data_IF_573376068466
#
_entry.id   IF_573376068466
#
_cell.length_a   1.000
_cell.length_b   1.000
_cell.length_c   1.000
_cell.angle_alpha   90.00
_cell.angle_beta   90.00
_cell.angle_gamma   90.00
#
_symmetry.space_group_name_H-M   'P 1'
#
loop_
_entity.id
_entity.type
_entity.pdbx_description
1 polymer ?
#
# COMPACT_ATOMS: atom_id res chain seq x y z
N UNK A 1 -0.83 36.97 -9.27
CA UNK A 1 -1.06 36.24 -10.43
C UNK A 1 -0.69 34.67 -9.84
N UNK A 2 -2.20 33.84 -9.69
CA UNK A 2 -1.65 32.96 -8.65
C UNK A 2 -1.70 31.74 -9.91
N UNK A 3 -0.52 30.86 -9.43
CA UNK A 3 -0.44 29.72 -10.68
C UNK A 3 -1.47 28.11 -9.50
N UNK A 4 -2.39 27.40 -10.07
CA UNK A 4 -3.03 26.20 -9.41
C UNK A 4 -2.16 24.99 -10.25
N UNK A 5 -1.68 24.28 -9.81
CA UNK A 5 -1.02 22.92 -10.08
C UNK A 5 -2.06 21.96 -9.81
N UNK A 6 -3.16 21.64 -10.35
CA UNK A 6 -4.41 20.74 -10.17
C UNK A 6 -3.41 19.01 -10.18
N UNK A 7 -3.51 18.36 -9.36
CA UNK A 7 -3.51 17.35 -9.03
C UNK A 7 -2.78 16.28 -9.88
N UNK A 8 -1.90 15.37 -9.55
CA UNK A 8 -1.08 14.31 -10.10
C UNK A 8 -1.97 13.00 -10.00
N UNK A 9 -2.20 12.42 -11.01
CA UNK A 9 -2.61 11.16 -11.90
C UNK A 9 -1.74 10.41 -11.96
N UNK A 10 -1.16 9.39 -11.45
CA UNK A 10 -0.04 7.93 -11.61
C UNK A 10 -1.14 7.07 -12.39
N UNK A 11 -1.08 7.29 -13.36
CA UNK A 11 -1.13 6.03 -14.38
C UNK A 11 -0.15 5.71 -14.76
N UNK A 12 0.53 4.43 -14.85
CA UNK A 12 2.08 3.94 -15.46
C UNK A 12 2.85 4.32 -16.36
N UNK A 13 1.39 4.86 -17.36
CA UNK A 13 1.66 5.49 -18.60
C UNK A 13 1.81 6.54 -19.18
N UNK A 14 2.15 7.99 -18.10
CA UNK A 14 2.32 9.12 -18.52
C UNK A 14 2.48 9.55 -17.49
N UNK A 15 4.00 9.61 -17.03
CA UNK A 15 4.68 10.99 -15.80
C UNK A 15 4.27 12.50 -16.71
N UNK A 16 3.62 12.74 -17.10
CA UNK A 16 3.01 14.38 -17.36
C UNK A 16 2.68 15.41 -16.38
N UNK A 17 2.87 16.48 -16.74
CA UNK A 17 3.08 17.84 -16.01
C UNK A 17 2.46 18.88 -17.02
N UNK A 18 1.24 18.91 -16.47
CA UNK A 18 0.89 20.32 -17.43
C UNK A 18 0.92 21.59 -16.64
N UNK A 19 1.31 22.82 -17.46
CA UNK A 19 1.58 24.15 -16.94
C UNK A 19 0.68 24.76 -17.37
N UNK A 20 -0.23 25.79 -17.07
CA UNK A 20 -1.27 26.31 -17.43
C UNK A 20 -0.67 27.69 -17.58
N UNK A 21 -0.50 28.41 -18.51
CA UNK A 21 0.41 29.87 -18.56
C UNK A 21 -0.44 30.88 -19.22
N UNK A 22 -1.10 31.74 -18.42
CA UNK A 22 -1.89 33.23 -19.02
C UNK A 22 -1.41 34.25 -19.13
N UNK A 23 -2.02 34.82 -20.54
CA UNK A 23 -0.90 36.36 -20.72
C UNK A 23 -2.09 37.63 -20.46
N UNK A 24 -1.78 38.25 -19.06
CA UNK A 24 -2.14 39.38 -19.05
C UNK A 24 -2.16 40.51 -19.19
N UNK A 25 -0.84 40.43 -19.98
CA UNK A 25 -0.55 41.94 -20.67
C UNK A 25 -1.14 42.07 -21.89
N UNK A 26 -0.73 43.01 -22.60
CA UNK A 26 -1.27 43.66 -23.92
C UNK A 26 -0.88 43.11 -25.20
N UNK A 27 0.54 42.52 -24.91
CA UNK A 27 1.39 42.28 -25.95
C UNK A 27 1.58 40.92 -25.98
N UNK A 28 1.96 40.39 -27.18
CA UNK A 28 2.02 38.90 -27.05
C UNK A 28 3.42 38.57 -26.69
N UNK A 29 3.42 37.21 -25.98
CA UNK A 29 4.44 37.14 -25.62
C UNK A 29 4.75 35.57 -25.47
N UNK A 30 6.14 34.92 -25.68
CA UNK A 30 6.23 33.48 -25.92
C UNK A 30 7.31 32.98 -24.91
N UNK A 31 6.60 32.75 -23.51
CA UNK A 31 7.55 32.48 -22.38
C UNK A 31 8.20 31.33 -22.71
N UNK A 32 9.37 30.95 -22.21
CA UNK A 32 10.51 30.11 -22.30
C UNK A 32 11.12 30.04 -21.02
N UNK A 33 11.60 28.65 -20.87
CA UNK A 33 12.24 28.07 -19.60
C UNK A 33 12.28 26.87 -18.90
N UNK A 34 12.34 26.49 -18.06
CA UNK A 34 12.61 24.74 -17.45
C UNK A 34 12.01 24.57 -16.16
N UNK A 35 11.44 23.74 -15.96
CA UNK A 35 11.09 23.03 -14.66
C UNK A 35 12.07 22.44 -14.22
N UNK A 36 12.63 22.24 -13.18
CA UNK A 36 13.55 21.82 -12.42
C UNK A 36 12.92 20.64 -11.34
N UNK A 37 13.78 19.72 -10.75
CA UNK A 37 13.04 19.05 -9.87
C UNK A 37 13.91 18.39 -8.86
N UNK A 38 13.22 19.31 -7.85
CA UNK A 38 14.44 18.61 -6.67
C UNK A 38 13.70 17.69 -5.52
N UNK A 39 14.77 16.24 -5.03
CA UNK A 39 14.11 15.51 -3.86
C UNK A 39 14.24 16.11 -2.44
N UNK A 40 13.12 15.24 -1.77
CA UNK A 40 13.14 16.29 -0.08
C UNK A 40 14.18 16.08 0.26
N UNK A 41 15.82 15.90 -0.01
CA UNK A 41 16.36 16.18 0.14
C UNK A 41 17.14 17.84 -0.28
N UNK A 42 16.60 18.41 -0.85
CA UNK A 42 17.03 19.09 -2.13
C UNK A 42 18.18 18.94 -3.38
N UNK A 43 18.65 17.58 -3.47
CA UNK A 43 19.51 17.32 -4.66
C UNK A 43 18.60 18.07 -6.01
N UNK A 44 18.86 18.12 -6.88
CA UNK A 44 18.62 18.22 -8.50
C UNK A 44 18.63 16.65 -8.83
N UNK A 45 17.70 16.73 -9.31
CA UNK A 45 17.09 15.25 -9.56
C UNK A 45 17.20 15.53 -11.52
N UNK A 46 16.45 16.60 -12.36
CA UNK A 46 16.65 16.94 -13.38
C UNK A 46 15.95 18.13 -13.67
N UNK A 47 16.00 18.28 -14.94
CA UNK A 47 15.42 19.32 -15.47
C UNK A 47 14.56 19.64 -16.75
N UNK A 48 13.76 19.93 -17.24
CA UNK A 48 12.94 19.52 -18.35
C UNK A 48 12.64 20.82 -19.40
N UNK A 49 12.73 21.40 -20.07
CA UNK A 49 12.99 22.66 -20.77
C UNK A 49 11.08 22.33 -21.36
N UNK A 50 10.49 23.75 -21.42
CA UNK A 50 8.98 24.18 -21.20
C UNK A 50 8.84 25.19 -22.24
N UNK A 51 8.29 24.86 -23.69
CA UNK A 51 7.98 25.51 -24.47
C UNK A 51 9.35 25.61 -25.32
N UNK A 52 9.93 24.72 -25.83
CA UNK A 52 11.07 24.69 -26.59
C UNK A 52 10.88 25.58 -27.94
N UNK A 53 9.65 25.51 -28.07
CA UNK A 53 8.85 26.04 -29.42
C UNK A 53 8.87 27.30 -29.72
N UNK A 54 8.79 27.88 -28.84
CA UNK A 54 8.34 29.30 -28.42
C UNK A 54 7.19 29.95 -28.91
N UNK A 55 6.80 28.73 -28.35
CA UNK A 55 4.87 29.38 -28.47
C UNK A 55 4.59 30.63 -28.27
N UNK A 56 4.14 31.40 -29.12
CA UNK A 56 3.39 32.74 -28.78
C UNK A 56 1.91 32.58 -28.01
N UNK A 57 1.93 33.07 -26.93
CA UNK A 57 0.78 33.10 -26.25
C UNK A 57 0.13 34.47 -26.19
N UNK A 58 -1.11 35.23 -27.11
CA UNK A 58 -1.48 36.32 -27.23
C UNK A 58 -2.48 36.62 -25.77
N UNK A 59 -2.80 38.30 -26.05
CA UNK A 59 -3.34 38.91 -24.99
C UNK A 59 -4.54 38.09 -24.67
N UNK A 60 -4.64 37.63 -22.96
CA UNK A 60 -5.96 37.07 -22.64
C UNK A 60 -6.08 35.57 -22.95
N UNK A 61 -5.04 35.28 -23.57
CA UNK A 61 -5.08 34.05 -23.75
C UNK A 61 -4.33 33.16 -23.05
N UNK A 62 -4.95 31.86 -22.52
CA UNK A 62 -4.51 30.83 -21.16
C UNK A 62 -3.71 29.37 -22.59
N UNK A 63 -3.17 29.11 -22.08
CA UNK A 63 -2.33 27.41 -22.91
C UNK A 63 -1.73 26.98 -21.73
N UNK A 64 -2.13 25.96 -22.00
CA UNK A 64 -1.76 24.69 -21.18
C UNK A 64 -0.24 24.06 -22.05
N UNK A 65 0.60 24.04 -21.26
CA UNK A 65 1.96 23.22 -21.74
C UNK A 65 2.28 22.22 -21.09
N UNK A 66 2.23 20.87 -21.60
CA UNK A 66 2.60 19.29 -20.91
C UNK A 66 3.91 18.81 -21.46
N UNK A 67 4.97 18.73 -20.09
CA UNK A 67 6.41 17.94 -20.23
C UNK A 67 5.79 16.78 -20.05
N UNK A 68 7.30 15.80 -19.95
CA UNK A 68 6.98 14.70 -18.83
C UNK A 68 7.85 15.11 -18.05
N UNK A 69 7.99 14.05 -16.95
CA UNK A 69 9.06 14.08 -15.85
C UNK A 69 9.66 12.90 -15.81
N UNK A 70 11.25 13.38 -15.61
CA UNK A 70 12.62 12.52 -15.78
C UNK A 70 12.37 12.10 -14.81
N UNK A 71 11.92 11.49 -13.05
CA UNK A 71 11.83 10.81 -12.51
C UNK A 71 11.60 9.66 -12.27
N UNK A 72 12.96 8.85 -11.70
CA UNK A 72 12.82 7.13 -12.30
C UNK A 72 12.27 6.94 -10.42
N UNK A 73 11.97 5.46 -10.40
CA UNK A 73 10.76 4.60 -9.66
C UNK A 73 11.26 4.89 -8.10
N UNK A 74 11.56 6.61 -7.80
CA UNK A 74 11.88 6.56 -6.34
C UNK A 74 10.87 7.24 -5.90
N UNK A 75 10.67 6.61 -4.26
CA UNK A 75 9.35 7.02 -3.76
C UNK A 75 9.97 8.26 -2.78
N UNK A 76 8.91 8.95 -2.49
CA UNK A 76 8.57 10.15 -1.87
C UNK A 76 8.37 11.30 -2.20
N UNK A 77 8.73 12.87 -1.64
CA UNK A 77 8.07 13.89 -1.47
C UNK A 77 9.12 14.87 -2.60
N UNK A 78 8.56 15.13 -4.03
CA UNK A 78 9.23 15.93 -4.83
C UNK A 78 8.73 17.32 -5.10
N UNK A 79 10.24 18.10 -5.34
CA UNK A 79 9.33 19.67 -5.68
C UNK A 79 10.14 20.09 -6.83
N UNK A 80 9.13 20.66 -7.18
CA UNK A 80 8.98 21.07 -8.92
C UNK A 80 8.87 22.13 -8.84
N UNK A 81 10.38 22.82 -9.39
CA UNK A 81 10.31 24.71 -9.38
C UNK A 81 10.44 25.05 -11.04
N UNK A 82 9.08 25.75 -11.16
CA UNK A 82 9.13 26.55 -12.57
C UNK A 82 9.42 27.84 -12.76
N UNK A 83 10.47 28.26 -14.26
CA UNK A 83 11.03 29.12 -14.26
C UNK A 83 10.84 29.72 -15.60
N UNK A 84 9.72 30.42 -15.90
CA UNK A 84 9.64 30.84 -17.42
C UNK A 84 10.33 32.36 -17.49
N UNK A 85 10.83 32.62 -18.37
CA UNK A 85 10.94 34.04 -18.97
C UNK A 85 10.11 34.47 -19.91
N UNK A 86 9.95 36.05 -19.91
CA UNK A 86 9.34 36.33 -20.66
C UNK A 86 9.45 38.18 -20.98
N UNK A 87 9.45 38.43 -22.05
CA UNK A 87 9.74 39.95 -22.55
C UNK A 87 11.37 39.98 -23.01
N UNK A 88 11.18 40.56 -24.30
CA UNK A 88 12.31 40.55 -25.36
C UNK A 88 13.47 41.26 -24.89
N UNK A 89 13.71 42.66 -23.94
CA UNK A 89 14.62 43.26 -23.43
C UNK A 89 14.68 43.35 -22.05
N UNK A 90 14.02 43.25 -21.59
CA UNK A 90 14.20 43.30 -19.58
C UNK A 90 12.94 41.74 -19.16
N UNK A 91 13.85 40.79 -19.14
CA UNK A 91 13.23 39.41 -19.03
C UNK A 91 12.41 39.96 -17.59
N UNK A 92 11.74 39.74 -17.29
CA UNK A 92 11.02 39.18 -16.51
C UNK A 92 10.57 37.43 -15.74
N UNK A 93 11.17 37.15 -14.78
CA UNK A 93 10.84 35.91 -14.71
C UNK A 93 9.76 35.73 -13.69
N UNK A 94 9.00 34.46 -14.12
CA UNK A 94 8.30 34.22 -13.69
C UNK A 94 8.30 33.01 -12.67
N UNK A 95 8.17 32.35 -11.56
CA UNK A 95 8.94 31.63 -10.78
C UNK A 95 7.83 30.65 -10.21
N UNK A 96 7.55 29.68 -10.31
CA UNK A 96 6.10 28.85 -9.36
C UNK A 96 6.94 27.45 -8.50
N UNK A 97 6.21 27.27 -7.62
CA UNK A 97 6.96 25.82 -6.98
C UNK A 97 5.70 25.35 -5.86
N UNK A 98 5.88 23.80 -6.62
CA UNK A 98 4.94 22.86 -6.32
C UNK A 98 5.44 21.79 -5.68
N UNK A 99 4.73 21.18 -4.53
CA UNK A 99 5.00 19.75 -4.31
C UNK A 99 4.15 18.86 -4.69
N UNK A 100 5.00 17.49 -4.83
CA UNK A 100 4.30 16.35 -5.27
C UNK A 100 4.87 15.07 -4.71
N UNK A 101 4.28 13.88 -4.03
CA UNK A 101 4.53 12.65 -3.74
C UNK A 101 4.31 12.20 -4.87
N UNK A 102 5.94 11.08 -5.50
CA UNK A 102 5.59 9.80 -5.96
C UNK A 102 5.96 8.68 -5.55
N UNK A 103 4.40 7.50 -5.67
CA UNK A 103 4.52 6.44 -5.37
C UNK A 103 4.61 5.22 -6.58
N UNK A 104 5.74 4.76 -6.90
CA UNK A 104 5.45 3.74 -7.94
C UNK A 104 4.59 2.98 -7.17
N UNK A 105 3.53 2.15 -8.22
CA UNK A 105 2.11 1.34 -8.11
C UNK A 105 3.21 -0.19 -7.83
N UNK A 106 4.05 -0.34 -8.82
CA UNK A 106 5.19 -1.77 -8.77
C UNK A 106 5.14 -2.35 -7.30
N UNK A 107 5.93 -0.66 -6.41
CA UNK A 107 6.32 -1.07 -4.98
C UNK A 107 5.32 -1.47 -4.25
N UNK A 108 3.87 -0.68 -4.33
CA UNK A 108 3.00 -0.76 -3.53
C UNK A 108 2.14 -2.28 -3.67
N UNK A 109 1.93 -2.99 -5.06
CA UNK A 109 1.65 -4.07 -5.13
C UNK A 109 3.01 -5.12 -4.89
N UNK A 110 4.03 -4.82 -4.42
CA UNK A 110 5.28 -5.74 -3.77
C UNK A 110 5.08 -6.33 -2.80
N UNK A 111 4.73 -4.73 -2.18
CA UNK A 111 4.41 -4.64 -0.23
C UNK A 111 3.57 -5.44 -0.17
N UNK A 112 2.27 -5.58 -0.68
CA UNK A 112 1.12 -5.83 -0.34
C UNK A 112 1.07 -7.18 -0.64
N UNK A 113 1.57 -7.53 -1.72
CA UNK A 113 1.99 -8.95 -2.03
C UNK A 113 3.01 -9.77 -1.10
N UNK A 114 3.68 -9.15 -0.69
CA UNK A 114 5.05 -9.79 0.37
C UNK A 114 4.04 -10.11 1.65
N UNK A 115 2.94 -9.08 2.06
CA UNK A 115 2.69 -9.30 3.38
C UNK A 115 1.63 -10.31 3.01
N UNK A 116 0.88 -10.27 1.70
CA UNK A 116 -0.38 -11.85 1.63
C UNK A 116 0.80 -13.02 1.88
N UNK A 117 1.78 -13.27 1.15
CA UNK A 117 2.49 -14.48 0.96
C UNK A 117 3.24 -14.54 2.74
N UNK A 118 3.28 -13.42 3.77
CA UNK A 118 3.89 -13.33 4.91
C UNK A 118 2.64 -13.86 6.02
N UNK A 119 1.41 -13.57 5.50
CA UNK A 119 0.09 -14.00 6.22
C UNK A 119 -0.34 -15.40 6.19
N UNK A 120 -0.46 -15.69 4.84
CA UNK A 120 -0.07 -16.80 4.31
C UNK A 120 0.57 -18.26 5.23
N UNK A 121 2.04 -17.81 4.85
CA UNK A 121 2.76 -19.09 5.88
C UNK A 121 2.76 -18.98 6.86
N UNK A 122 2.69 -17.50 7.70
CA UNK A 122 2.31 -17.81 9.18
C UNK A 122 0.74 -19.25 9.18
N UNK A 123 -0.38 -18.78 8.54
CA UNK A 123 -1.73 -19.30 8.90
C UNK A 123 -1.19 -20.71 8.54
N UNK A 124 -0.41 -21.36 6.85
CA UNK A 124 0.07 -22.52 7.05
C UNK A 124 0.92 -23.29 8.23
N UNK A 125 2.00 -22.46 9.08
CA UNK A 125 2.32 -22.91 10.14
C UNK A 125 2.11 -23.03 11.42
N UNK A 126 1.07 -22.27 11.39
CA UNK A 126 0.22 -22.43 12.96
C UNK A 126 -0.49 -23.67 12.55
N UNK A 127 -1.41 -23.87 11.37
CA UNK A 127 -2.26 -24.73 11.18
C UNK A 127 -1.25 -26.40 11.26
N UNK A 128 0.18 -26.13 10.31
CA UNK A 128 0.96 -27.39 10.49
C UNK A 128 1.11 -28.00 12.02
N UNK A 129 1.86 -26.63 12.55
CA UNK A 129 1.93 -27.07 14.26
C UNK A 129 0.66 -27.56 15.12
N UNK A 130 -0.52 -27.11 15.59
CA UNK A 130 -1.88 -27.25 15.91
C UNK A 130 -2.16 -28.61 15.18
N UNK A 131 -2.27 -29.03 14.39
CA UNK A 131 -2.88 -30.19 13.90
C UNK A 131 -1.53 -31.28 13.93
N UNK A 132 -0.87 -31.26 14.40
CA UNK A 132 -0.07 -32.31 15.19
C UNK A 132 -0.10 -32.45 16.92
N UNK A 133 -0.82 -31.79 17.31
CA UNK A 133 -1.49 -31.90 18.87
C UNK A 133 -2.86 -32.57 18.81
N UNK A 134 -3.15 -32.22 17.77
CA UNK A 134 -4.88 -33.09 17.75
C UNK A 134 -4.78 -34.55 17.00
N UNK A 135 -3.60 -35.37 17.30
CA UNK A 135 -3.68 -37.03 16.59
C UNK A 135 -3.27 -37.63 17.75
N UNK A 136 -3.52 -37.18 19.12
CA UNK A 136 -3.04 -37.84 20.16
C UNK A 136 -4.58 -38.24 21.08
N UNK A 137 -5.51 -37.52 20.87
CA UNK A 137 -6.62 -37.52 21.97
C UNK A 137 -7.69 -38.88 21.15
N UNK A 138 -7.18 -40.55 20.78
CA UNK A 138 -7.49 -41.43 20.31
C UNK A 138 -6.97 -42.24 21.95
N UNK A 139 -6.57 -41.63 22.66
CA UNK A 139 -6.09 -42.84 23.96
C UNK A 139 -7.30 -42.71 24.48
N UNK A 140 -7.85 -44.21 24.48
CA UNK A 140 -9.18 -44.57 24.67
C UNK A 140 -9.03 -44.15 26.17
N UNK A 141 -10.63 -44.32 26.25
CA UNK A 141 -11.28 -43.54 27.76
C UNK A 141 -10.87 -44.90 28.88
N UNK A 142 -9.63 -44.42 29.47
CA UNK A 142 -9.40 -45.68 30.78
C UNK A 142 -10.67 -45.50 31.51
N UNK A 143 -11.80 -46.06 31.72
CA UNK A 143 -12.47 -46.38 32.67
C UNK A 143 -12.02 -46.83 34.02
N UNK A 144 -11.94 -46.31 34.93
CA UNK A 144 -11.11 -46.43 36.20
C UNK A 144 -12.36 -47.11 36.63
N UNK A 145 -12.33 -48.83 36.42
CA UNK A 145 -12.99 -49.73 37.15
C UNK A 145 -12.82 -49.87 38.64
N UNK A 146 -13.24 -49.06 39.58
CA UNK A 146 -13.10 -48.93 41.16
C UNK A 146 -13.90 -50.41 41.51
N UNK A 147 -12.82 -51.76 41.41
CA UNK A 147 -13.13 -52.54 42.29
C UNK A 147 -13.74 -52.24 43.59
N UNK A 148 -14.68 -52.40 44.17
CA UNK A 148 -14.45 -52.16 45.36
C UNK A 148 -14.53 -53.18 46.27
N UNK A 149 -13.11 -53.62 47.05
CA UNK A 149 -12.74 -54.51 47.98
C UNK A 149 -14.02 -54.54 49.45
N UNK A 150 -14.34 -55.87 49.20
CA UNK A 150 -15.38 -55.73 49.86
C UNK A 150 -16.72 -57.07 49.83
N UNK A 151 -16.43 -58.33 49.62
CA UNK A 151 -17.27 -59.01 50.60
C UNK A 151 -16.50 -60.66 50.68
N UNK A 152 -15.65 -60.60 51.67
CA UNK A 152 -15.45 -62.44 52.07
C UNK A 152 -16.54 -63.28 51.57
N UNK A 153 -16.85 -63.87 50.93
CA UNK A 153 -17.65 -64.98 50.61
C UNK A 153 -17.96 -66.43 51.84
N UNK A 154 -18.89 -65.46 52.93
CA UNK A 154 -19.35 -66.02 53.83
C UNK A 154 -20.04 -67.73 53.24
N UNK A 155 -19.45 -69.23 52.99
CA UNK A 155 -20.23 -70.22 52.62
C UNK A 155 -20.83 -71.05 53.82
N UNK A 156 -21.88 -70.20 54.35
CA UNK A 156 -23.35 -70.53 54.42
C UNK A 156 -24.21 -70.09 54.47
N UNK A 157 -25.40 -70.38 54.21
CA UNK A 157 -26.13 -70.59 54.29
C UNK A 157 -27.10 -70.90 52.63
N UNK A 158 -27.56 -72.44 52.71
CA UNK A 158 -27.92 -72.40 51.71
C UNK A 158 -28.69 -73.94 52.25
N UNK A 159 -28.91 -74.54 53.09
CA UNK A 159 -29.35 -75.73 53.54
C UNK A 159 -30.90 -75.47 53.63
N UNK A 160 -32.06 -76.27 52.66
CA UNK A 160 -32.90 -75.80 52.61
C UNK A 160 -33.86 -76.71 53.32
N UNK A 161 -34.09 -77.18 54.56
CA UNK A 161 -34.34 -78.30 55.47
C UNK A 161 -36.17 -78.61 54.73
N UNK A 162 -36.39 -79.36 53.88
CA UNK A 162 -37.08 -80.49 53.48
C UNK A 162 -37.85 -80.82 54.92
N UNK A 163 -38.27 -80.58 55.83
CA UNK A 163 -39.08 -81.02 56.74
C UNK A 163 -40.34 -80.91 57.02
N UNK A 164 -41.37 -81.22 56.62
CA UNK A 164 -42.91 -81.66 57.66
C UNK A 164 -43.63 -80.21 56.76
N UNK A 165 -44.44 -80.59 55.94
CA UNK A 165 -46.13 -80.68 56.32
C UNK A 165 -46.97 -81.31 55.48
N UNK A 166 -47.33 -82.99 56.26
CA UNK A 166 -48.52 -83.56 56.13
C UNK A 166 -49.33 -82.78 55.77
N UNK A 167 -50.71 -82.68 54.45
CA UNK A 167 -51.98 -83.02 54.62
C UNK A 167 -52.45 -83.58 53.36
#
# INVERSE_FOLDING_TARGET
>A
AGFLVDRFITDDDKKKISIVVENLGDIPSAPSGEVIFYDSRGSEIGSVQVNSEAKVIEPGETVTLTSEVPIDDKLGRFKANVSLQYGKNMGASLHDTTFFYMMPIHLLVTIFGGILIVVILVTLLLRRTFSRDNYNDEDGEEVLMYVREGHTQNPKEHDIDLKNKTQ
#
